data_IF_040591321926
#
_entry.id   IF_040591321926
#
_cell.length_a   1.000
_cell.length_b   1.000
_cell.length_c   1.000
_cell.angle_alpha   90.00
_cell.angle_beta   90.00
_cell.angle_gamma   90.00
#
_symmetry.space_group_name_H-M   'P 1'
#
loop_
_entity.id
_entity.type
_entity.pdbx_description
1 polymer ?
#
# COMPACT_ATOMS: atom_id res chain seq x y z
N UNK A 1 -0.73 -20.31 1.73
CA UNK A 1 -0.44 -20.18 0.46
C UNK A 1 0.42 -19.21 -0.36
N UNK A 2 0.93 -18.32 -0.80
CA UNK A 2 1.62 -19.17 -1.63
C UNK A 2 3.58 -18.62 -1.76
N UNK A 3 4.01 -20.08 -0.58
CA UNK A 3 5.56 -19.40 0.03
C UNK A 3 6.31 -20.49 -1.37
N UNK A 4 6.25 -20.80 -2.50
CA UNK A 4 7.06 -21.11 -3.02
C UNK A 4 8.22 -20.92 -2.85
N UNK A 5 9.16 -21.83 -3.05
CA UNK A 5 10.39 -22.07 -3.58
C UNK A 5 11.26 -21.70 -4.61
N UNK A 6 10.71 -19.84 -4.55
CA UNK A 6 11.14 -19.47 -5.81
C UNK A 6 12.73 -19.18 -5.66
N UNK A 7 13.33 -19.73 -6.51
CA UNK A 7 14.67 -19.73 -6.25
C UNK A 7 15.45 -18.81 -7.37
N UNK A 8 15.88 -17.53 -6.92
CA UNK A 8 15.89 -16.30 -7.57
C UNK A 8 17.05 -16.89 -8.80
N UNK A 9 17.09 -16.58 -9.67
CA UNK A 9 17.62 -17.02 -11.20
C UNK A 9 18.73 -15.90 -11.66
N UNK A 10 20.12 -15.97 -11.33
CA UNK A 10 20.97 -14.47 -12.05
C UNK A 10 21.00 -13.62 -10.38
N UNK A 11 20.39 -13.61 -9.35
CA UNK A 11 20.57 -12.54 -8.23
C UNK A 11 20.98 -12.97 -7.29
N UNK A 12 21.65 -12.91 -6.33
CA UNK A 12 22.07 -13.11 -4.84
C UNK A 12 20.96 -12.81 -3.61
N UNK A 13 20.89 -13.75 -3.08
CA UNK A 13 19.86 -13.70 -2.08
C UNK A 13 20.19 -12.80 -0.57
N UNK A 14 20.35 -12.02 -0.52
CA UNK A 14 20.17 -10.87 0.49
C UNK A 14 19.89 -11.37 1.87
N UNK A 15 18.29 -11.94 1.34
CA UNK A 15 17.35 -12.38 2.30
C UNK A 15 16.30 -10.84 2.91
N UNK A 16 16.48 -9.78 2.43
CA UNK A 16 15.60 -8.92 2.69
C UNK A 16 14.26 -9.20 2.60
N UNK A 17 13.51 -8.98 3.61
CA UNK A 17 12.01 -9.42 3.41
C UNK A 17 10.80 -8.52 3.97
N UNK A 18 9.87 -8.01 3.24
CA UNK A 18 8.83 -7.46 4.63
C UNK A 18 8.24 -8.34 5.41
N UNK A 19 8.25 -7.42 7.02
CA UNK A 19 8.12 -8.58 7.97
C UNK A 19 6.46 -9.40 8.01
N UNK A 20 5.86 -8.40 7.42
CA UNK A 20 4.23 -9.11 7.90
C UNK A 20 3.88 -10.34 6.65
N UNK A 21 4.42 -10.07 5.28
CA UNK A 21 3.51 -10.97 4.49
C UNK A 21 4.94 -12.08 4.19
N UNK A 22 6.29 -11.70 4.00
CA UNK A 22 7.95 -11.95 4.16
C UNK A 22 7.99 -11.91 2.62
N UNK A 23 7.44 -11.18 1.95
CA UNK A 23 7.97 -10.80 0.55
C UNK A 23 9.39 -10.10 0.30
N UNK A 24 10.04 -10.60 -0.65
CA UNK A 24 11.58 -10.34 -0.42
C UNK A 24 11.13 -8.63 -1.41
N UNK A 25 12.17 -8.27 -0.94
CA UNK A 25 12.09 -6.12 -1.49
C UNK A 25 13.21 -5.78 -2.44
N UNK A 26 13.89 -7.37 -2.85
CA UNK A 26 14.90 -7.23 -3.72
C UNK A 26 14.03 -7.68 -5.48
N UNK A 27 13.62 -9.07 -5.01
CA UNK A 27 13.39 -10.04 -5.97
C UNK A 27 11.74 -9.90 -6.29
N UNK A 28 11.08 -10.22 -7.18
CA UNK A 28 9.59 -10.04 -7.78
C UNK A 28 9.15 -8.75 -7.54
N UNK A 29 8.13 -8.30 -8.44
CA UNK A 29 7.31 -7.31 -8.91
C UNK A 29 6.97 -7.06 -7.09
N UNK A 30 7.07 -5.42 -6.78
CA UNK A 30 6.59 -5.47 -5.29
C UNK A 30 4.79 -5.12 -5.37
N UNK A 31 4.73 -6.24 -4.53
CA UNK A 31 3.02 -6.77 -4.40
C UNK A 31 2.16 -6.33 -3.45
N UNK A 32 3.16 -5.06 -2.53
CA UNK A 32 2.88 -4.03 -1.38
C UNK A 32 2.49 -3.39 -2.19
N UNK A 33 3.00 -2.28 -2.72
CA UNK A 33 1.96 -1.53 -3.53
C UNK A 33 0.91 -1.62 -3.98
N UNK A 34 0.74 -2.34 -4.88
CA UNK A 34 -0.60 -2.96 -5.58
C UNK A 34 -1.59 -3.12 -4.66
N UNK A 35 -1.43 -4.35 -3.54
CA UNK A 35 -2.33 -4.93 -2.42
C UNK A 35 -2.66 -3.54 -1.74
N UNK A 36 -2.15 -2.61 -1.24
CA UNK A 36 -2.23 -1.23 -1.00
C UNK A 36 -3.16 -0.71 -1.73
N UNK A 37 -3.02 -0.48 -2.85
CA UNK A 37 -3.60 0.41 -3.84
C UNK A 37 -5.04 -0.21 -4.11
N UNK A 38 -5.30 -1.42 -4.09
CA UNK A 38 -6.57 -2.61 -4.55
C UNK A 38 -7.83 -1.75 -3.25
N UNK A 39 -6.61 -2.05 -1.82
CA UNK A 39 -7.60 -1.42 -0.17
C UNK A 39 -7.55 0.04 -0.59
N UNK A 40 -7.25 1.25 -1.01
CA UNK A 40 -7.10 2.36 -1.11
C UNK A 40 -8.59 2.41 -2.26
N UNK A 41 -8.78 1.75 -2.75
CA UNK A 41 -9.55 2.20 -3.81
C UNK A 41 -11.13 1.48 -3.75
N UNK A 42 -11.07 0.53 -2.47
CA UNK A 42 -12.65 0.42 -1.57
C UNK A 42 -12.51 1.97 -0.31
N UNK A 43 -11.36 1.93 0.42
CA UNK A 43 -11.63 2.76 1.68
C UNK A 43 -11.78 4.03 1.43
N UNK A 44 -10.85 4.57 0.18
CA UNK A 44 -11.12 6.32 0.03
C UNK A 44 -12.99 6.39 -0.36
N UNK A 45 -13.58 5.54 -1.43
CA UNK A 45 -15.15 5.72 -1.51
C UNK A 45 -15.95 6.05 -0.21
N UNK A 46 -15.99 4.05 0.29
CA UNK A 46 -16.67 4.07 1.65
C UNK A 46 -16.01 4.94 2.53
N UNK A 47 -15.18 5.84 2.84
CA UNK A 47 -14.85 6.64 3.71
C UNK A 47 -15.53 8.12 3.30
N UNK A 48 -15.31 8.16 2.27
CA UNK A 48 -15.79 9.51 2.05
C UNK A 48 -17.51 9.49 1.99
N UNK A 49 -17.99 8.63 1.57
CA UNK A 49 -19.47 8.59 1.80
C UNK A 49 -19.76 8.38 3.26
N UNK A 50 -19.77 8.02 4.04
CA UNK A 50 -19.39 8.17 5.58
C UNK A 50 -19.34 9.34 6.14
N UNK A 51 -18.45 9.79 5.70
CA UNK A 51 -17.94 11.35 5.82
C UNK A 51 -19.06 12.54 6.02
N UNK A 52 -19.50 12.29 4.31
CA UNK A 52 -20.45 13.48 3.79
C UNK A 52 -21.62 12.76 4.64
N UNK A 53 -21.83 11.83 5.09
CA UNK A 53 -23.20 11.90 6.21
C UNK A 53 -23.20 12.43 7.45
N UNK A 54 -21.87 12.51 7.74
CA UNK A 54 -21.51 12.93 9.10
C UNK A 54 -20.85 14.45 9.55
N UNK A 55 -20.62 15.07 8.40
CA UNK A 55 -19.81 16.16 8.45
C UNK A 55 -20.19 17.26 7.52
N UNK A 56 -20.21 18.33 7.36
CA UNK A 56 -20.39 19.67 6.08
C UNK A 56 -19.53 19.06 5.14
N UNK A 57 -19.87 19.35 3.92
CA UNK A 57 -19.16 19.52 2.36
C UNK A 57 -17.51 19.85 2.56
N UNK A 58 -16.91 20.70 2.95
CA UNK A 58 -15.56 21.33 3.60
C UNK A 58 -14.95 19.85 4.42
N UNK A 59 -15.19 19.93 5.61
CA UNK A 59 -14.08 18.80 6.51
C UNK A 59 -14.38 17.45 5.70
N UNK A 60 -15.78 17.19 5.33
CA UNK A 60 -15.82 15.60 4.16
C UNK A 60 -14.90 15.57 3.18
N UNK A 61 -14.50 16.73 2.18
CA UNK A 61 -13.39 16.97 1.45
C UNK A 61 -11.81 16.82 1.89
N UNK A 62 -11.89 17.49 3.25
CA UNK A 62 -10.88 17.59 3.60
C UNK A 62 -10.26 15.78 4.02
N UNK A 63 -11.23 15.53 4.85
CA UNK A 63 -11.29 13.91 4.89
C UNK A 63 -10.59 13.43 4.04
N UNK A 64 -10.78 13.42 3.09
CA UNK A 64 -10.58 12.15 1.82
C UNK A 64 -9.22 12.57 1.17
N UNK A 65 -9.19 13.93 1.14
CA UNK A 65 -7.68 14.51 0.48
C UNK A 65 -6.95 14.01 1.48
N UNK A 66 -6.95 13.97 2.62
CA UNK A 66 -5.84 13.43 3.95
C UNK A 66 -5.58 11.94 3.91
N UNK A 67 -7.06 11.65 3.95
CA UNK A 67 -6.49 10.14 3.56
C UNK A 67 -5.85 9.46 1.87
N UNK A 68 -5.95 10.18 0.82
CA UNK A 68 -5.58 9.95 -0.22
C UNK A 68 -4.19 10.40 -0.15
N UNK A 69 -4.24 11.20 0.62
CA UNK A 69 -2.25 11.81 1.06
C UNK A 69 -1.60 10.76 1.87
N UNK A 70 -1.88 10.61 2.54
CA UNK A 70 -1.75 10.01 3.41
C UNK A 70 -1.25 8.29 2.82
N UNK A 71 -2.43 7.59 1.97
CA UNK A 71 -1.87 6.40 1.04
C UNK A 71 -0.83 7.02 0.10
N UNK A 72 -0.80 7.95 -0.12
CA UNK A 72 0.17 8.11 -1.33
C UNK A 72 1.67 8.23 -0.65
N UNK A 73 1.94 8.68 0.30
CA UNK A 73 2.75 8.52 1.11
C UNK A 73 3.44 7.09 1.77
N UNK A 74 2.09 6.23 2.30
CA UNK A 74 2.53 5.23 2.36
C UNK A 74 3.06 3.81 1.04
N UNK A 75 2.59 4.17 0.14
CA UNK A 75 3.13 4.07 -1.01
C UNK A 75 4.71 4.65 -1.52
N UNK A 76 4.68 5.98 -1.44
CA UNK A 76 6.21 6.27 -1.58
C UNK A 76 7.11 6.18 -1.23
N UNK A 77 7.48 5.30 -0.13
CA UNK A 77 8.29 4.64 0.70
C UNK A 77 9.89 6.07 1.44
N UNK A 78 10.66 5.74 2.24
CA UNK A 78 11.76 6.42 2.17
C UNK A 78 12.65 6.03 0.53
N UNK A 79 13.32 6.78 0.00
CA UNK A 79 14.24 6.57 -1.13
C UNK A 79 15.21 5.68 -0.83
N UNK A 80 14.91 4.68 -0.56
CA UNK A 80 16.15 3.19 0.10
C UNK A 80 17.34 3.49 -1.34
N UNK A 81 18.33 4.13 -1.12
CA UNK A 81 19.69 3.58 -1.71
C UNK A 81 20.08 2.61 -1.31
#
# INVERSE_FOLDING_TARGET
>A
MAGGTGHPIGTPVTGAREPLMGWSREVGDLRLPLLLTIHALQALPLGGWIASRRLSDSPARATVWLAALAFARALSGPPTF
#
